data_IF_881686592543
#
_entry.id   IF_881686592543
#
_cell.length_a   1.000
_cell.length_b   1.000
_cell.length_c   1.000
_cell.angle_alpha   90.00
_cell.angle_beta   90.00
_cell.angle_gamma   90.00
#
_symmetry.space_group_name_H-M   'P 1'
#
loop_
_entity.id
_entity.type
_entity.pdbx_description
1 polymer ?
#
# COMPACT_ATOMS: atom_id res chain seq x y z
N UNK A 1 32.03 -19.99 58.38
CA UNK A 1 32.76 -20.28 57.21
C UNK A 1 32.22 -20.85 56.00
N UNK A 2 31.28 -21.81 56.30
CA UNK A 2 30.76 -22.64 55.20
C UNK A 2 29.61 -21.73 54.38
N UNK A 3 28.77 -20.64 54.91
CA UNK A 3 28.09 -19.91 54.15
C UNK A 3 28.26 -19.13 53.33
N UNK A 4 29.81 -18.40 53.17
CA UNK A 4 30.34 -17.43 52.44
C UNK A 4 30.91 -18.37 51.51
N UNK A 5 31.29 -19.38 52.07
CA UNK A 5 32.20 -20.25 50.50
C UNK A 5 30.36 -20.64 49.64
N UNK A 6 29.51 -20.65 50.50
CA UNK A 6 28.20 -21.08 49.40
C UNK A 6 27.54 -20.08 48.48
N UNK A 7 27.83 -18.61 48.82
CA UNK A 7 27.30 -17.60 48.39
C UNK A 7 28.48 -17.28 46.83
N UNK A 8 29.18 -17.35 47.25
CA UNK A 8 31.05 -17.49 46.40
C UNK A 8 30.65 -18.56 44.87
N UNK A 9 30.19 -19.60 45.39
CA UNK A 9 29.37 -20.73 44.20
C UNK A 9 29.06 -20.38 43.62
N UNK A 10 27.91 -19.98 44.12
CA UNK A 10 26.47 -19.05 43.79
C UNK A 10 26.42 -18.29 42.71
N UNK A 11 27.52 -16.92 43.47
CA UNK A 11 28.11 -15.88 42.18
C UNK A 11 28.90 -16.57 41.09
N UNK A 12 29.77 -16.99 41.31
CA UNK A 12 30.34 -18.01 40.48
C UNK A 12 29.80 -18.74 39.55
N UNK A 13 28.61 -19.49 39.65
CA UNK A 13 27.62 -20.05 38.53
C UNK A 13 26.79 -19.17 38.04
N UNK A 14 25.97 -18.13 38.72
CA UNK A 14 25.68 -16.88 37.77
C UNK A 14 25.94 -16.07 36.92
N UNK A 15 27.85 -16.04 37.23
CA UNK A 15 28.57 -15.37 36.02
C UNK A 15 29.54 -16.33 35.23
N UNK A 16 29.05 -17.75 35.29
CA UNK A 16 29.66 -18.43 34.04
C UNK A 16 28.42 -18.53 33.36
N UNK A 17 26.63 -18.42 34.05
CA UNK A 17 25.84 -18.49 33.29
C UNK A 17 25.44 -17.63 32.15
N UNK A 18 25.70 -16.23 32.87
CA UNK A 18 25.92 -15.40 31.90
C UNK A 18 27.26 -14.82 31.17
N UNK A 19 28.03 -15.76 31.04
CA UNK A 19 28.88 -15.51 30.26
C UNK A 19 28.45 -16.28 28.94
N UNK A 20 28.52 -17.83 29.81
CA UNK A 20 27.63 -18.53 28.62
C UNK A 20 26.86 -17.92 27.49
N UNK A 21 25.87 -17.69 28.26
CA UNK A 21 24.37 -16.76 27.33
C UNK A 21 25.22 -15.81 26.02
N UNK A 22 26.23 -14.71 26.41
CA UNK A 22 26.82 -14.03 25.69
C UNK A 22 27.53 -14.33 24.76
N UNK A 23 28.25 -15.75 24.92
CA UNK A 23 28.96 -16.39 23.69
C UNK A 23 28.06 -17.34 22.93
N UNK A 24 26.97 -17.68 22.99
CA UNK A 24 26.17 -18.35 22.69
C UNK A 24 25.17 -17.46 21.95
N UNK A 25 24.88 -16.21 21.88
CA UNK A 25 24.23 -15.28 21.25
C UNK A 25 25.07 -14.42 19.86
N UNK A 26 26.50 -14.62 20.05
CA UNK A 26 27.09 -14.48 18.40
C UNK A 26 26.91 -15.98 17.71
N UNK A 27 27.36 -17.15 18.42
CA UNK A 27 26.76 -18.40 17.37
C UNK A 27 25.53 -18.40 16.76
N UNK A 28 24.69 -18.47 17.88
CA UNK A 28 23.02 -18.45 16.90
C UNK A 28 23.06 -17.52 16.34
N UNK A 29 23.21 -16.25 16.33
CA UNK A 29 23.03 -15.41 15.28
C UNK A 29 23.81 -15.80 13.67
N UNK A 30 24.90 -16.11 13.92
CA UNK A 30 25.61 -16.93 12.52
C UNK A 30 24.73 -18.13 12.20
N UNK A 31 24.43 -18.54 12.95
CA UNK A 31 23.34 -19.73 12.38
C UNK A 31 21.72 -18.91 12.29
N UNK A 32 21.34 -17.66 12.96
CA UNK A 32 20.35 -17.30 12.50
C UNK A 32 20.23 -17.24 11.17
N UNK A 33 21.07 -16.75 10.80
CA UNK A 33 21.63 -16.10 9.28
C UNK A 33 21.89 -17.01 7.96
N UNK A 34 22.25 -18.20 8.50
CA UNK A 34 22.21 -19.36 8.10
C UNK A 34 21.11 -20.22 7.35
N UNK A 35 20.10 -20.18 8.62
CA UNK A 35 19.29 -20.70 8.36
C UNK A 35 17.80 -19.87 7.15
N UNK A 36 18.23 -18.59 7.17
CA UNK A 36 17.25 -17.61 6.58
C UNK A 36 18.17 -17.51 5.18
N UNK A 37 19.29 -17.71 4.86
CA UNK A 37 20.02 -17.60 3.76
C UNK A 37 19.70 -18.95 2.87
N UNK A 38 19.40 -20.27 3.81
CA UNK A 38 18.56 -21.68 3.39
C UNK A 38 17.47 -21.84 3.12
N UNK A 39 15.73 -20.49 3.15
CA UNK A 39 14.70 -20.27 3.32
C UNK A 39 13.86 -21.34 4.35
N UNK A 40 14.85 -21.64 5.56
CA UNK A 40 14.33 -21.86 6.51
C UNK A 40 13.83 -20.75 7.71
N UNK A 41 13.11 -19.95 7.29
CA UNK A 41 12.86 -18.58 7.98
C UNK A 41 11.99 -19.00 9.32
N UNK A 42 10.97 -19.71 9.43
CA UNK A 42 10.55 -20.18 10.69
C UNK A 42 11.35 -20.78 11.54
N UNK A 43 12.49 -21.49 11.17
CA UNK A 43 13.47 -22.07 12.24
C UNK A 43 14.15 -20.70 12.66
N UNK A 44 14.50 -19.93 11.83
CA UNK A 44 15.29 -18.88 12.27
C UNK A 44 14.89 -18.36 13.19
N UNK A 45 13.67 -17.66 12.72
CA UNK A 45 12.25 -17.01 14.19
C UNK A 45 12.35 -17.48 15.33
N UNK A 46 11.96 -18.84 15.32
CA UNK A 46 12.31 -20.01 16.42
C UNK A 46 13.55 -19.64 17.34
N UNK A 47 14.33 -20.01 17.14
CA UNK A 47 15.81 -19.56 17.17
C UNK A 47 16.10 -18.18 18.04
N UNK A 48 15.77 -16.94 17.06
CA UNK A 48 15.50 -15.60 17.43
C UNK A 48 15.07 -15.56 18.39
N UNK A 49 13.58 -16.21 18.72
CA UNK A 49 12.93 -15.90 20.16
C UNK A 49 13.24 -16.48 21.13
N UNK A 50 14.66 -17.05 21.07
CA UNK A 50 14.62 -17.59 22.50
C UNK A 50 15.07 -16.16 23.61
N UNK A 51 15.42 -16.36 24.73
CA UNK A 51 16.13 -15.46 25.85
C UNK A 51 17.30 -14.70 25.30
N UNK A 52 17.52 -14.23 25.00
CA UNK A 52 18.48 -13.06 23.99
C UNK A 52 18.41 -11.48 25.10
N UNK A 53 19.82 -11.41 24.86
CA UNK A 53 19.43 -9.60 25.46
C UNK A 53 19.78 -8.77 24.46
N UNK A 54 18.63 -7.90 24.60
CA UNK A 54 18.14 -6.73 23.53
C UNK A 54 19.63 -6.59 23.06
N UNK A 55 19.64 -6.26 21.26
CA UNK A 55 20.80 -5.89 20.90
C UNK A 55 20.29 -5.49 19.45
N UNK A 56 21.12 -4.90 18.90
CA UNK A 56 20.81 -3.85 17.45
C UNK A 56 20.63 -5.27 16.45
N UNK A 57 21.61 -6.12 15.88
CA UNK A 57 21.48 -7.32 15.40
C UNK A 57 20.58 -8.28 15.82
N UNK A 58 19.78 -8.41 17.18
CA UNK A 58 18.65 -9.19 17.18
C UNK A 58 17.70 -8.61 16.18
N UNK A 59 17.79 -6.98 16.76
CA UNK A 59 15.85 -6.23 16.47
C UNK A 59 16.30 -6.36 14.90
N UNK A 60 17.47 -6.25 14.25
CA UNK A 60 17.42 -6.13 12.61
C UNK A 60 17.06 -7.76 12.31
N UNK A 61 17.59 -8.73 12.86
CA UNK A 61 17.53 -10.07 12.28
C UNK A 61 16.38 -10.73 12.76
N UNK A 62 15.44 -9.75 13.84
CA UNK A 62 13.88 -10.35 13.92
C UNK A 62 12.97 -9.95 12.78
N UNK A 63 13.36 -8.67 13.38
CA UNK A 63 12.28 -7.76 12.08
C UNK A 63 12.62 -8.14 10.12
N UNK A 64 13.99 -8.38 10.41
CA UNK A 64 14.41 -8.92 8.22
C UNK A 64 13.61 -10.17 8.29
N UNK A 65 13.84 -11.36 9.65
CA UNK A 65 13.30 -12.57 9.18
C UNK A 65 11.74 -12.73 9.12
N UNK A 66 11.05 -12.00 10.08
CA UNK A 66 9.09 -11.20 10.35
C UNK A 66 8.99 -11.00 8.94
N UNK A 67 9.81 -9.76 8.04
CA UNK A 67 9.34 -9.56 7.11
C UNK A 67 9.65 -10.33 5.87
N UNK A 68 10.54 -11.15 5.55
CA UNK A 68 10.74 -12.55 4.52
C UNK A 68 9.64 -13.77 5.13
N UNK A 69 8.68 -13.76 6.02
CA UNK A 69 7.77 -14.50 6.64
C UNK A 69 6.16 -13.82 5.66
N UNK A 70 6.63 -12.30 5.57
CA UNK A 70 5.13 -11.50 5.66
C UNK A 70 4.51 -11.34 6.89
N UNK A 71 5.00 -11.68 7.79
CA UNK A 71 4.38 -10.85 9.01
C UNK A 71 5.12 -9.24 9.15
N UNK A 72 4.28 -8.62 7.96
CA UNK A 72 4.87 -6.97 8.22
C UNK A 72 4.24 -6.60 9.19
N UNK A 73 3.07 -6.70 10.15
CA UNK A 73 2.91 -5.75 11.36
C UNK A 73 3.79 -5.99 12.47
N UNK A 74 4.59 -7.16 12.64
CA UNK A 74 5.82 -7.52 14.03
C UNK A 74 7.04 -7.03 13.17
N UNK A 75 7.22 -7.31 11.99
CA UNK A 75 8.36 -6.69 11.06
C UNK A 75 8.28 -4.96 11.45
N UNK A 76 7.74 -4.47 10.87
CA UNK A 76 7.61 -2.88 10.83
C UNK A 76 8.21 -2.79 12.58
N UNK A 77 7.79 -3.21 13.56
CA UNK A 77 8.40 -2.27 15.06
C UNK A 77 9.83 -2.77 15.07
N UNK A 78 10.08 -4.20 14.97
CA UNK A 78 11.50 -4.61 15.22
C UNK A 78 12.50 -4.25 14.34
N UNK A 79 12.35 -3.62 12.80
CA UNK A 79 13.13 -2.96 11.97
C UNK A 79 13.04 -1.31 12.57
N UNK A 80 12.06 -0.37 13.06
CA UNK A 80 12.11 0.07 13.62
C UNK A 80 12.69 0.49 14.57
N UNK A 81 13.35 -0.50 15.12
CA UNK A 81 13.81 -0.09 16.55
C UNK A 81 15.41 -0.29 16.58
N UNK A 82 15.84 -0.44 15.39
CA UNK A 82 17.40 -0.73 14.91
C UNK A 82 18.19 1.06 15.37
N UNK A 83 19.18 1.49 16.10
CA UNK A 83 19.45 2.20 16.16
C UNK A 83 20.31 2.84 15.01
N UNK A 84 20.50 4.27 14.94
CA UNK A 84 21.14 4.94 13.68
C UNK A 84 23.19 4.36 13.93
N UNK A 85 23.17 4.24 14.99
CA UNK A 85 24.80 3.57 15.02
C UNK A 85 24.94 2.23 14.57
N UNK A 86 23.74 1.66 14.29
CA UNK A 86 23.98 0.40 13.74
C UNK A 86 24.27 0.20 12.10
N UNK A 87 25.41 -0.83 12.40
CA UNK A 87 25.68 -1.73 10.63
C UNK A 87 23.85 -2.13 9.89
N UNK A 88 23.53 -2.07 11.11
CA UNK A 88 22.03 -2.56 9.96
C UNK A 88 20.96 -1.60 9.82
N UNK A 89 21.71 -0.16 10.12
CA UNK A 89 20.34 1.11 10.16
C UNK A 89 19.64 1.42 8.66
N UNK A 90 21.07 1.45 8.30
CA UNK A 90 19.85 2.08 6.67
C UNK A 90 19.42 1.40 6.09
N UNK A 91 19.16 0.06 5.49
CA UNK A 91 18.46 -1.23 5.73
C UNK A 91 17.64 -1.25 6.74
N UNK A 92 17.47 -1.00 7.59
CA UNK A 92 16.06 -1.10 8.74
C UNK A 92 15.47 -0.04 8.49
N UNK A 93 15.66 0.78 7.97
CA UNK A 93 15.21 2.33 8.01
C UNK A 93 14.21 1.98 6.84
N UNK A 94 15.09 1.68 5.42
CA UNK A 94 14.57 1.93 3.97
C UNK A 94 13.10 0.54 4.07
N UNK A 95 13.51 -0.44 4.85
CA UNK A 95 12.47 -1.53 4.90
C UNK A 95 11.33 -1.63 5.79
N UNK A 96 11.77 -0.58 6.63
CA UNK A 96 10.54 -0.63 7.99
C UNK A 96 9.89 0.78 7.31
N UNK A 97 10.35 1.68 6.81
CA UNK A 97 9.17 2.88 5.51
C UNK A 97 8.33 1.94 4.56
N UNK A 98 8.62 1.17 4.07
CA UNK A 98 8.18 0.24 2.37
C UNK A 98 7.20 -0.43 3.69
N UNK A 99 7.66 -1.01 4.56
CA UNK A 99 6.56 -1.95 5.58
C UNK A 99 5.57 -1.23 6.13
N UNK A 100 5.71 -0.10 6.92
CA UNK A 100 4.98 0.79 7.06
C UNK A 100 3.64 1.50 6.35
N UNK A 101 4.37 1.54 4.79
CA UNK A 101 3.52 1.68 3.46
C UNK A 101 2.91 1.05 3.33
N UNK A 102 3.25 -0.30 3.21
CA UNK A 102 2.08 -1.71 3.32
C UNK A 102 1.15 -1.91 4.44
N UNK A 103 1.53 -1.51 5.51
CA UNK A 103 0.31 -1.41 5.94
C UNK A 103 -0.59 -0.35 6.01
N UNK A 104 -0.50 0.87 5.39
CA UNK A 104 -1.45 2.32 5.00
C UNK A 104 -1.01 3.35 5.99
N UNK A 105 -0.22 2.82 6.69
CA UNK A 105 0.95 3.98 7.52
C UNK A 105 1.81 4.90 7.02
N UNK A 106 1.00 5.99 6.17
CA UNK A 106 1.86 6.68 5.10
C UNK A 106 3.01 7.94 6.03
N UNK A 107 2.86 8.18 7.31
CA UNK A 107 2.89 9.30 8.14
C UNK A 107 4.01 8.98 9.18
N UNK A 108 4.30 7.93 9.69
CA UNK A 108 5.48 7.62 10.85
C UNK A 108 6.53 7.46 9.96
N UNK A 109 6.82 6.89 8.74
CA UNK A 109 8.15 7.00 8.37
C UNK A 109 8.89 8.12 7.82
N UNK A 110 8.08 9.29 7.80
CA UNK A 110 8.21 10.52 6.70
C UNK A 110 9.37 11.31 7.98
N UNK A 111 9.53 11.38 9.02
CA UNK A 111 10.28 11.81 9.73
C UNK A 111 11.32 10.79 10.07
N UNK A 112 11.91 9.95 10.15
CA UNK A 112 12.89 8.92 10.00
C UNK A 112 13.50 9.68 8.71
N UNK A 113 13.27 9.25 7.81
CA UNK A 113 13.43 9.49 6.34
C UNK A 113 14.10 10.93 6.35
N UNK A 114 13.57 11.88 6.25
CA UNK A 114 13.90 13.25 6.16
C UNK A 114 15.07 13.39 7.23
N UNK A 115 14.99 12.95 8.36
CA UNK A 115 16.45 13.09 9.43
C UNK A 115 17.19 12.38 8.68
N UNK A 116 17.75 11.53 7.91
CA UNK A 116 18.63 10.39 6.99
C UNK A 116 19.74 11.29 6.35
N UNK A 117 20.49 11.60 6.83
CA UNK A 117 21.40 11.71 6.13
C UNK A 117 22.76 10.96 5.56
N UNK A 118 22.79 9.87 4.72
CA UNK A 118 23.30 9.14 4.46
C UNK A 118 23.68 8.96 3.00
N UNK A 119 24.58 7.67 2.46
CA UNK A 119 24.98 7.76 0.92
C UNK A 119 23.50 7.71 -0.04
N UNK A 120 22.25 7.34 0.81
CA UNK A 120 21.03 6.78 0.08
C UNK A 120 20.35 7.91 -0.68
N UNK A 121 20.50 9.12 -1.14
CA UNK A 121 20.07 10.35 -1.03
C UNK A 121 18.65 10.14 -1.88
N UNK A 122 19.11 9.46 -3.15
CA UNK A 122 18.38 9.39 -4.24
C UNK A 122 17.11 8.39 -4.18
N UNK A 123 17.47 7.00 -3.52
CA UNK A 123 16.32 5.94 -2.39
C UNK A 123 15.41 6.30 -1.66
N UNK A 124 16.11 7.78 -0.45
CA UNK A 124 15.20 8.25 0.50
C UNK A 124 14.20 9.28 -0.61
N UNK A 125 14.59 9.90 -1.77
CA UNK A 125 14.00 10.65 -2.43
C UNK A 125 12.41 9.60 -2.99
N UNK A 126 12.88 9.26 -3.40
CA UNK A 126 11.92 7.80 -4.03
C UNK A 126 10.79 7.67 -3.27
N UNK A 127 11.38 6.82 -1.83
CA UNK A 127 10.42 6.31 -0.83
C UNK A 127 9.61 7.61 -0.37
N UNK A 128 10.30 8.52 -0.18
CA UNK A 128 9.05 10.14 0.28
C UNK A 128 8.44 10.65 -0.54
N UNK A 129 9.21 10.45 -2.03
CA UNK A 129 8.08 10.94 -2.88
C UNK A 129 6.84 9.75 -3.10
N UNK A 130 6.79 8.60 -2.91
CA UNK A 130 5.95 7.59 -2.78
C UNK A 130 5.00 7.61 -1.88
N UNK A 131 5.23 7.74 -0.98
CA UNK A 131 4.77 8.16 0.71
C UNK A 131 4.06 9.29 0.16
N UNK A 132 4.44 10.28 -0.13
CA UNK A 132 3.59 11.54 -0.62
C UNK A 132 2.86 11.70 -1.65
N UNK A 133 2.60 10.62 -2.35
CA UNK A 133 1.49 10.05 -3.66
C UNK A 133 0.70 9.27 -2.85
N UNK A 134 1.56 8.93 -1.75
CA UNK A 134 -0.27 7.82 -0.73
C UNK A 134 -0.58 8.39 0.42
N UNK A 135 -0.26 9.71 0.26
CA UNK A 135 -0.91 10.83 1.18
C UNK A 135 -1.77 11.69 0.64
N UNK A 136 -1.67 11.95 -1.13
CA UNK A 136 -2.14 12.84 -2.05
C UNK A 136 -1.92 14.49 -1.90
N UNK A 137 -0.10 14.49 -1.36
CA UNK A 137 0.80 15.49 -1.11
C UNK A 137 1.19 15.88 -2.41
N UNK A 138 0.98 17.09 -3.17
CA UNK A 138 1.08 17.26 -4.09
C UNK A 138 2.92 18.23 -4.01
N UNK A 139 2.92 18.70 -3.07
CA UNK A 139 3.80 19.59 -2.74
C UNK A 139 5.15 19.09 -1.89
N UNK A 140 4.70 17.84 -0.79
CA UNK A 140 5.79 16.98 -0.79
C UNK A 140 6.26 15.94 -1.62
N UNK A 141 5.44 15.41 -2.57
CA UNK A 141 6.11 15.12 -3.87
C UNK A 141 7.31 15.83 -4.34
N UNK A 142 6.82 17.49 -4.75
CA UNK A 142 7.57 18.22 -5.58
C UNK A 142 9.50 18.13 -4.80
N UNK A 143 9.00 18.35 -3.28
CA UNK A 143 10.24 18.62 -2.47
C UNK A 143 10.99 17.29 -2.49
N UNK A 144 10.65 16.44 -2.50
CA UNK A 144 10.94 14.82 -2.26
C UNK A 144 11.52 14.50 -3.96
N UNK A 145 11.06 14.84 -5.07
CA UNK A 145 11.47 14.48 -6.38
C UNK A 145 12.84 15.06 -6.45
N UNK A 146 13.32 16.68 -6.05
CA UNK A 146 14.14 17.18 -6.45
C UNK A 146 15.70 16.03 -5.74
N UNK A 147 15.38 15.40 -5.46
CA UNK A 147 16.40 14.59 -5.14
C UNK A 147 16.90 13.44 -6.20
N UNK A 148 15.67 13.09 -7.17
CA UNK A 148 15.79 12.58 -8.59
C UNK A 148 16.49 12.62 -9.22
N UNK A 149 17.76 12.00 -9.29
CA UNK A 149 19.30 11.65 -10.32
C UNK A 149 18.71 11.06 -11.59
N UNK A 150 17.42 9.93 -12.05
CA UNK A 150 17.77 9.32 -13.03
C UNK A 150 19.06 8.97 -13.47
N UNK A 151 19.79 8.34 -12.41
CA UNK A 151 21.37 7.71 -13.24
C UNK A 151 21.47 6.64 -12.67
N UNK A 152 21.12 6.08 -11.34
CA UNK A 152 20.87 4.60 -11.25
C UNK A 152 20.34 3.83 -11.78
N UNK A 153 20.25 2.99 -12.51
CA UNK A 153 19.78 1.68 -12.83
C UNK A 153 18.65 1.13 -12.30
N UNK A 154 18.68 1.12 -10.97
CA UNK A 154 18.15 0.68 -10.07
C UNK A 154 16.86 1.48 -8.99
N UNK A 155 17.24 2.68 -9.22
CA UNK A 155 16.35 3.59 -9.11
C UNK A 155 15.28 4.19 -10.19
N UNK A 156 15.97 4.74 -11.33
CA UNK A 156 15.72 5.48 -12.21
C UNK A 156 14.38 4.57 -12.61
N UNK A 157 14.13 3.58 -12.66
CA UNK A 157 12.66 3.29 -13.26
C UNK A 157 11.50 3.58 -12.10
N UNK A 158 11.59 3.52 -11.11
CA UNK A 158 10.67 3.93 -9.55
C UNK A 158 10.58 5.51 -9.70
N UNK A 159 12.21 6.38 -9.90
CA UNK A 159 11.60 7.80 -10.28
C UNK A 159 10.94 8.09 -11.63
N UNK A 160 10.84 7.65 -12.67
CA UNK A 160 9.85 7.74 -14.12
C UNK A 160 8.81 7.38 -13.22
N UNK A 161 8.54 6.40 -12.89
CA UNK A 161 6.92 5.58 -12.43
C UNK A 161 6.14 6.49 -11.71
N UNK A 162 7.11 6.77 -10.80
CA UNK A 162 6.33 7.94 -9.41
C UNK A 162 5.78 9.33 -10.02
N UNK A 163 6.98 9.60 -10.99
CA UNK A 163 6.93 10.88 -12.03
C UNK A 163 5.63 10.50 -12.90
N UNK A 164 5.12 10.14 -13.26
CA UNK A 164 4.16 9.27 -14.48
C UNK A 164 2.92 9.45 -13.62
N UNK A 165 2.87 8.64 -12.16
CA UNK A 165 1.57 8.30 -11.65
C UNK A 165 1.47 10.23 -10.79
N UNK A 166 2.21 10.92 -10.96
CA UNK A 166 1.78 12.51 -10.11
C UNK A 166 1.34 13.33 -11.51
N UNK A 167 1.87 13.23 -12.80
CA UNK A 167 1.59 13.60 -13.51
C UNK A 167 -0.15 13.68 -14.12
N UNK A 168 -0.39 12.37 -13.63
CA UNK A 168 -1.80 11.59 -13.81
C UNK A 168 -2.83 12.00 -13.35
N UNK A 169 -1.88 12.32 -11.54
CA UNK A 169 -2.88 12.26 -10.39
C UNK A 169 -3.55 13.60 -10.04
N UNK A 170 -2.22 14.72 -10.38
CA UNK A 170 -2.55 15.47 -9.64
C UNK A 170 -2.42 16.57 -11.52
N UNK A 171 -2.51 16.66 -12.50
CA UNK A 171 -2.27 17.38 -13.40
C UNK A 171 -2.99 16.90 -14.91
N UNK A 172 -3.82 15.86 -14.61
CA UNK A 172 -4.92 15.00 -15.53
C UNK A 172 -6.00 15.63 -14.73
N UNK A 173 -7.20 15.75 -15.43
CA UNK A 173 -8.00 15.46 -14.88
C UNK A 173 -8.88 14.22 -14.76
N UNK A 174 -9.69 13.60 -13.49
CA UNK A 174 -10.06 12.45 -13.82
C UNK A 174 -11.52 12.76 -13.94
N UNK A 175 -12.33 11.57 -14.74
CA UNK A 175 -13.82 12.04 -15.23
C UNK A 175 -14.75 12.36 -13.98
N UNK A 176 -15.29 12.89 -14.33
CA UNK A 176 -16.46 13.35 -13.00
C UNK A 176 -17.76 12.64 -13.29
N UNK A 177 -18.03 11.82 -11.95
CA UNK A 177 -19.51 11.42 -11.54
C UNK A 177 -20.65 11.93 -11.90
N UNK A 178 -20.54 13.21 -11.64
CA UNK A 178 -21.83 14.39 -12.27
C UNK A 178 -22.18 14.47 -13.34
N UNK A 179 -20.80 14.53 -14.03
CA UNK A 179 -21.03 14.95 -15.59
C UNK A 179 -21.85 13.54 -16.21
N UNK A 180 -21.13 12.12 -15.87
CA UNK A 180 -21.65 11.16 -15.84
C UNK A 180 -23.46 10.81 -15.55
N UNK A 181 -23.68 11.47 -14.86
CA UNK A 181 -25.06 11.54 -14.07
C UNK A 181 -26.02 12.53 -15.01
N UNK A 182 -25.14 13.73 -15.37
CA UNK A 182 -26.38 14.92 -16.02
C UNK A 182 -26.71 14.24 -17.27
N UNK A 183 -25.06 13.45 -17.89
CA UNK A 183 -24.92 12.94 -19.75
C UNK A 183 -26.63 11.67 -19.59
N UNK A 184 -26.71 10.58 -18.48
CA UNK A 184 -27.32 9.97 -18.86
C UNK A 184 -28.59 9.99 -18.20
N UNK A 185 -29.12 11.64 -17.42
CA UNK A 185 -30.61 12.49 -17.64
C UNK A 185 -31.09 12.83 -18.87
N UNK A 186 -29.71 13.39 -19.69
CA UNK A 186 -30.84 13.41 -20.92
C UNK A 186 -30.57 12.17 -22.23
N UNK A 187 -29.58 11.50 -21.93
CA UNK A 187 -29.76 10.40 -22.79
C UNK A 187 -29.19 9.50 -22.07
N UNK A 188 -30.34 7.96 -21.78
CA UNK A 188 -30.06 7.05 -20.82
C UNK A 188 -28.78 5.90 -21.22
N UNK A 189 -28.12 6.12 -20.59
CA UNK A 189 -26.83 4.75 -20.86
C UNK A 189 -25.11 5.56 -21.21
N UNK A 190 -25.63 6.90 -21.68
CA UNK A 190 -24.27 7.79 -21.97
C UNK A 190 -23.41 7.81 -20.83
N UNK A 191 -23.32 8.37 -19.61
CA UNK A 191 -22.69 8.71 -18.59
C UNK A 191 -22.12 7.27 -18.19
N UNK A 192 -22.57 6.05 -18.41
CA UNK A 192 -22.05 4.43 -18.75
C UNK A 192 -20.97 4.61 -19.92
N UNK A 193 -21.49 5.10 -20.84
CA UNK A 193 -19.91 5.11 -22.00
C UNK A 193 -18.94 5.95 -21.93
N UNK A 194 -19.33 7.11 -21.03
CA UNK A 194 -18.55 8.25 -20.83
C UNK A 194 -17.87 7.51 -19.66
N UNK A 195 -17.74 6.45 -18.91
CA UNK A 195 -17.43 5.40 -17.85
C UNK A 195 -16.35 4.59 -18.37
N UNK A 196 -16.69 4.55 -19.89
CA UNK A 196 -15.94 3.19 -20.38
C UNK A 196 -16.94 2.18 -20.89
N UNK A 197 -17.85 2.08 -20.19
CA UNK A 197 -18.65 0.79 -19.84
C UNK A 197 -19.55 1.05 -21.17
N UNK A 198 -19.49 0.73 -22.97
CA UNK A 198 -19.96 1.20 -23.40
C UNK A 198 -21.02 -0.18 -24.43
N UNK A 199 -20.64 -1.67 -23.34
CA UNK A 199 -21.89 -1.97 -23.32
C UNK A 199 -23.34 -2.04 -22.48
N UNK A 200 -22.81 -1.81 -21.38
CA UNK A 200 -24.12 -1.48 -20.04
C UNK A 200 -24.89 0.01 -20.70
N UNK A 201 -23.88 0.84 -21.29
CA UNK A 201 -24.61 1.88 -21.82
C UNK A 201 -25.63 1.86 -22.69
N UNK A 202 -24.92 1.19 -23.57
CA UNK A 202 -26.36 0.68 -25.20
C UNK A 202 -27.18 -0.04 -24.58
N UNK A 203 -27.07 -1.13 -23.29
CA UNK A 203 -27.95 -2.12 -23.03
C UNK A 203 -28.75 -1.02 -22.15
N UNK A 204 -28.63 -0.13 -20.92
CA UNK A 204 -29.94 0.62 -20.36
C UNK A 204 -30.25 2.04 -21.46
N UNK A 205 -29.53 2.32 -22.61
CA UNK A 205 -30.48 3.13 -23.54
C UNK A 205 -31.75 2.24 -24.06
N UNK A 206 -31.27 1.01 -24.56
CA UNK A 206 -32.27 0.49 -25.21
C UNK A 206 -33.37 0.10 -24.08
N UNK A 207 -32.97 -0.77 -23.03
CA UNK A 207 -34.39 -0.96 -21.82
C UNK A 207 -34.75 0.37 -21.42
N UNK A 208 -34.67 1.48 -21.34
CA UNK A 208 -35.30 2.51 -21.32
C UNK A 208 -35.94 2.93 -21.90
N UNK A 209 -35.19 2.79 -22.94
CA UNK A 209 -35.73 3.56 -24.47
C UNK A 209 -37.05 2.14 -25.17
N UNK A 210 -37.06 1.56 -24.94
CA UNK A 210 -37.98 0.33 -25.30
C UNK A 210 -39.01 0.65 -23.96
N UNK A 211 -39.04 0.54 -22.95
CA UNK A 211 -40.61 1.04 -21.62
C UNK A 211 -40.74 2.41 -21.90
N UNK A 212 -39.93 3.18 -22.52
CA UNK A 212 -40.60 4.60 -22.21
C UNK A 212 -41.09 4.40 -23.90
N UNK A 213 -41.38 4.04 -25.21
CA UNK A 213 -41.67 3.94 -26.45
C UNK A 213 -43.31 3.01 -25.98
N UNK A 214 -42.88 1.83 -25.19
CA UNK A 214 -44.28 1.20 -25.16
C UNK A 214 -45.08 2.11 -23.58
N UNK A 215 -44.88 3.03 -22.65
CA UNK A 215 -45.57 3.45 -21.91
C UNK A 215 -45.93 4.70 -23.07
N UNK A 216 -45.55 5.66 -24.03
CA UNK A 216 -46.15 6.27 -24.60
C UNK A 216 -46.91 6.02 -25.61
N UNK A 217 -46.49 4.46 -25.95
CA UNK A 217 -48.14 4.20 -27.45
C UNK A 217 -49.05 3.97 -26.46
N UNK A 218 -49.39 3.51 -25.04
CA UNK A 218 -50.40 3.01 -24.02
C UNK A 218 -51.06 4.86 -24.06
N UNK A 219 -49.89 5.39 -23.95
CA UNK A 219 -50.58 7.01 -22.58
C UNK A 219 -51.15 6.98 -24.28
N UNK A 220 -50.99 7.37 -25.31
CA UNK A 220 -51.83 7.27 -26.36
C UNK A 220 -53.14 7.04 -26.75
N UNK A 221 -53.20 5.73 -27.02
CA UNK A 221 -54.12 4.65 -27.15
C UNK A 221 -55.36 4.41 -26.12
N UNK A 222 -54.83 4.46 -24.60
CA UNK A 222 -55.52 3.37 -23.85
C UNK A 222 -55.98 5.10 -22.60
N UNK A 223 -55.07 6.17 -23.03
CA UNK A 223 -54.90 7.07 -21.72
C UNK A 223 -54.06 6.97 -20.26
N UNK A 224 -53.71 8.36 -19.79
CA UNK A 224 -52.59 8.01 -18.78
C UNK A 224 -53.29 6.92 -17.38
N UNK A 225 -54.59 7.17 -17.17
CA UNK A 225 -55.05 6.19 -16.05
C UNK A 225 -54.90 4.76 -16.06
N UNK A 226 -54.90 4.45 -17.45
CA UNK A 226 -55.03 2.48 -17.49
C UNK A 226 -53.93 2.28 -17.36
N UNK A 227 -53.88 1.03 -16.71
CA UNK A 227 -52.83 0.16 -15.92
C UNK A 227 -51.99 -0.13 -16.87
N UNK A 228 -52.11 -0.43 -17.98
CA UNK A 228 -51.26 -0.70 -19.30
C UNK A 228 -50.48 0.45 -19.27
N UNK A 229 -50.40 1.58 -19.21
CA UNK A 229 -49.72 2.88 -19.48
C UNK A 229 -48.72 3.37 -18.24
N UNK A 230 -49.97 2.79 -16.66
CA UNK A 230 -48.72 3.51 -15.31
C UNK A 230 -48.43 2.54 -15.51
N UNK A 231 -48.24 0.66 -15.46
CA UNK A 231 -47.16 -0.12 -15.00
C UNK A 231 -45.71 0.12 -15.91
N UNK A 232 -46.03 -0.21 -17.15
CA UNK A 232 -44.20 -0.11 -18.18
C UNK A 232 -44.06 1.59 -17.44
N UNK A 233 -44.51 2.60 -17.06
CA UNK A 233 -44.85 3.79 -16.77
C UNK A 233 -43.48 4.01 -15.60
N UNK A 234 -44.09 3.51 -14.44
CA UNK A 234 -43.61 2.92 -13.11
C UNK A 234 -42.27 2.37 -13.15
N UNK A 235 -41.98 1.26 -14.07
CA UNK A 235 -40.83 0.55 -14.48
C UNK A 235 -40.23 1.14 -15.01
N UNK A 236 -40.39 1.74 -16.23
CA UNK A 236 -39.51 2.98 -16.90
C UNK A 236 -38.83 4.41 -15.85
N UNK A 237 -39.33 4.34 -15.16
CA UNK A 237 -39.34 5.53 -14.32
C UNK A 237 -37.98 5.22 -13.35
N UNK A 238 -38.33 3.75 -12.47
CA UNK A 238 -37.30 3.10 -11.82
C UNK A 238 -36.19 2.54 -12.47
N UNK A 239 -35.97 2.28 -13.91
CA UNK A 239 -34.76 2.12 -14.78
C UNK A 239 -34.22 3.59 -15.09
N UNK A 240 -34.91 3.98 -15.45
CA UNK A 240 -34.49 5.37 -15.76
C UNK A 240 -33.72 6.33 -14.40
N UNK A 241 -34.13 6.18 -13.46
CA UNK A 241 -33.26 6.77 -12.08
C UNK A 241 -32.34 6.07 -11.87
N UNK A 242 -32.31 4.71 -11.79
CA UNK A 242 -31.03 3.66 -11.66
C UNK A 242 -30.57 3.80 -12.43
N UNK A 243 -30.36 4.00 -13.97
CA UNK A 243 -29.65 4.34 -14.79
C UNK A 243 -28.78 5.63 -14.53
N UNK A 244 -29.60 6.86 -14.55
CA UNK A 244 -28.50 7.49 -13.72
C UNK A 244 -27.61 7.84 -12.39
N UNK A 245 -27.83 7.03 -11.57
CA UNK A 245 -27.36 6.59 -10.28
C UNK A 245 -26.26 5.74 -10.89
N UNK A 246 -26.34 4.47 -11.45
CA UNK A 246 -25.69 3.66 -12.26
C UNK A 246 -24.47 4.10 -12.70
N UNK A 247 -24.93 5.40 -13.59
CA UNK A 247 -23.84 6.27 -14.43
C UNK A 247 -22.82 6.87 -13.45
N UNK A 248 -23.39 7.59 -12.30
CA UNK A 248 -22.43 8.03 -11.39
C UNK A 248 -21.13 7.23 -10.76
N UNK A 249 -21.87 6.41 -10.10
CA UNK A 249 -21.35 4.75 -9.80
C UNK A 249 -20.44 4.70 -10.93
N UNK A 250 -20.37 4.38 -12.39
CA UNK A 250 -19.96 3.74 -12.63
C UNK A 250 -18.42 4.22 -12.95
N UNK A 251 -18.29 5.50 -13.11
CA UNK A 251 -16.96 6.72 -13.11
C UNK A 251 -16.70 6.74 -11.54
N UNK A 252 -17.20 6.34 -10.41
CA UNK A 252 -16.79 6.52 -9.17
C UNK A 252 -15.65 5.22 -8.99
N UNK A 253 -16.43 3.91 -9.28
CA UNK A 253 -15.76 2.93 -9.82
C UNK A 253 -14.59 3.08 -10.31
N UNK A 254 -14.59 3.54 -11.73
CA UNK A 254 -13.64 3.78 -12.60
C UNK A 254 -12.91 4.37 -12.11
N UNK A 255 -12.60 5.58 -10.88
CA UNK A 255 -11.50 6.54 -10.67
C UNK A 255 -11.26 5.58 -10.05
N UNK A 256 -12.05 5.14 -8.41
CA UNK A 256 -11.58 4.27 -7.36
C UNK A 256 -10.09 3.11 -7.82
N UNK A 257 -10.75 1.89 -9.09
CA UNK A 257 -9.82 1.38 -9.93
C UNK A 257 -8.36 1.55 -10.06
N UNK A 258 -8.35 3.18 -10.96
CA UNK A 258 -7.13 3.73 -11.37
C UNK A 258 -6.47 4.17 -10.08
N UNK A 259 -6.89 4.49 -9.22
CA UNK A 259 -6.23 5.15 -7.88
C UNK A 259 -5.24 3.43 -6.95
N UNK A 260 -6.35 2.87 -7.50
CA UNK A 260 -5.74 1.39 -6.26
C UNK A 260 -4.88 0.61 -6.98
N UNK A 261 -5.02 0.76 -8.55
CA UNK A 261 -3.73 0.30 -9.06
C UNK A 261 -2.55 0.77 -9.04
N UNK A 262 -2.67 2.66 -9.11
CA UNK A 262 -1.54 3.65 -9.20
C UNK A 262 -1.02 3.60 -7.44
N UNK A 263 -1.83 3.36 -6.51
CA UNK A 263 -1.43 2.82 -5.13
C UNK A 263 -0.56 1.80 -5.07
N UNK A 264 -0.94 0.76 -5.70
CA UNK A 264 0.02 -0.67 -5.65
C UNK A 264 1.29 -0.54 -6.24
N UNK A 265 1.08 0.19 -7.57
CA UNK A 265 2.19 0.60 -8.41
C UNK A 265 3.47 1.55 -7.88
N UNK A 266 2.62 2.52 -6.57
CA UNK A 266 3.80 3.26 -6.01
C UNK A 266 4.01 2.16 -4.81
N UNK A 267 3.10 1.44 -4.16
CA UNK A 267 4.13 0.45 -2.94
C UNK A 267 5.04 -0.29 -3.44
N UNK A 268 5.11 -0.73 -4.88
CA UNK A 268 5.61 -1.58 -5.46
C UNK A 268 7.47 -0.97 -5.84
N UNK A 269 7.26 -0.06 -6.73
CA UNK A 269 8.35 0.74 -6.71
C UNK A 269 8.68 1.93 -5.75
N UNK A 270 8.59 1.85 -4.23
CA UNK A 270 9.16 2.26 -2.99
C UNK A 270 9.75 0.65 -2.66
N UNK A 271 9.76 -0.45 -2.67
CA UNK A 271 10.08 -1.37 -2.27
C UNK A 271 11.02 -2.33 -3.53
N UNK A 272 10.43 -2.27 -4.85
CA UNK A 272 11.90 -2.60 -6.05
C UNK A 272 13.05 -2.59 -5.37
N UNK A 273 13.35 -1.14 -5.80
CA UNK A 273 14.97 -0.25 -5.28
C UNK A 273 15.61 -0.94 -4.34
N UNK A 274 15.05 -1.50 -3.08
CA UNK A 274 15.60 -2.17 -2.01
C UNK A 274 16.43 -3.22 -2.18
N UNK A 275 15.62 -3.89 -2.77
CA UNK A 275 16.16 -5.36 -3.20
C UNK A 275 17.49 -5.03 -4.13
N UNK A 276 18.10 -4.38 -4.89
CA UNK A 276 18.90 -3.94 -5.84
C UNK A 276 20.25 -3.02 -5.12
N UNK A 277 19.63 -2.36 -3.87
CA UNK A 277 20.65 -1.17 -3.07
C UNK A 277 21.14 -2.31 -2.05
N UNK A 278 20.36 -3.15 -0.94
CA UNK A 278 20.66 -3.45 0.09
C UNK A 278 20.42 -5.39 -0.47
N UNK A 279 21.49 -6.20 -1.48
CA UNK A 279 21.95 -7.35 -1.65
C UNK A 279 22.45 -8.21 -0.05
#
# INVERSE_FOLDING_TARGET
>A
MRFRSMVLVALALLASVGARAQKWASEDYDFALYLIDNELKQDALTLLEGDYHPSDTLCFLKGWTLYQLKELDKASGWLASVPEGSPFYEKALFYSSAVSAHLGDYESPVAPLEAYEGPYAELKGVQLAGLALLRDDPAAFKRAAESFGYSDFAIADSENKLGEIYKYRFETKAKSPLLAATASAFVPGLGKIYAGNIGEGIASFLVVGALGAITAEHWIKDGPGNWKTIVPGVVCAGFYIGNIYGSYMSVSICNNKIRDAQNTTILYNIHIPLRSVFK
#
